data_IF_382246017316
#
_entry.id   IF_382246017316
#
_cell.length_a   1.000
_cell.length_b   1.000
_cell.length_c   1.000
_cell.angle_alpha   90.00
_cell.angle_beta   90.00
_cell.angle_gamma   90.00
#
_symmetry.space_group_name_H-M   'P 1'
#
loop_
_entity.id
_entity.type
_entity.pdbx_description
1 polymer ?
#
# COMPACT_ATOMS: atom_id res chain seq x y z
N UNK A 1 -10.32 49.79 -5.59
CA UNK A 1 -9.23 48.28 -6.21
C UNK A 1 -9.70 47.35 -5.74
N UNK A 2 -9.80 46.17 -6.38
CA UNK A 2 -10.21 44.87 -5.63
C UNK A 2 -8.50 44.40 -5.98
N UNK A 3 -7.69 43.56 -5.53
CA UNK A 3 -6.88 43.39 -5.51
C UNK A 3 -7.59 41.51 -6.19
N UNK A 4 -6.65 41.37 -7.40
CA UNK A 4 -6.82 40.20 -7.97
C UNK A 4 -6.25 38.99 -6.85
N UNK A 5 -6.96 38.19 -6.25
CA UNK A 5 -6.51 36.93 -6.15
C UNK A 5 -5.80 36.29 -6.59
N UNK A 6 -4.57 35.50 -5.90
CA UNK A 6 -3.68 34.93 -6.43
C UNK A 6 -4.81 32.90 -7.16
N UNK A 7 -4.63 33.52 -8.51
CA UNK A 7 -5.06 31.97 -9.14
C UNK A 7 -4.13 30.76 -8.57
N UNK A 8 -4.65 30.09 -7.95
CA UNK A 8 -3.67 28.73 -7.55
C UNK A 8 -4.03 28.20 -8.58
N UNK A 9 -3.66 27.62 -9.56
CA UNK A 9 -3.98 26.47 -10.46
C UNK A 9 -4.33 25.09 -9.39
N UNK A 10 -5.48 24.36 -10.13
CA UNK A 10 -5.21 23.34 -8.81
C UNK A 10 -4.55 22.52 -8.72
N UNK A 11 -4.52 21.99 -7.45
CA UNK A 11 -3.29 20.68 -7.11
C UNK A 11 -4.08 19.50 -7.16
N UNK A 12 -3.31 18.97 -8.65
CA UNK A 12 -4.19 17.66 -9.18
C UNK A 12 -3.25 16.35 -8.07
N UNK A 13 -3.18 16.57 -6.95
CA UNK A 13 -2.77 15.65 -6.11
C UNK A 13 -3.24 15.89 -4.20
N UNK A 14 -2.97 15.06 -3.73
CA UNK A 14 -3.14 15.05 -1.89
C UNK A 14 -2.05 14.98 -1.64
N UNK A 15 -1.54 15.81 -0.74
CA UNK A 15 -0.25 15.52 0.13
C UNK A 15 -0.86 15.02 1.47
N UNK A 16 0.16 14.32 1.93
CA UNK A 16 -0.02 13.75 3.31
C UNK A 16 1.63 12.73 3.69
N UNK A 17 1.71 13.47 4.90
CA UNK A 17 2.91 12.71 5.69
C UNK A 17 4.05 13.06 4.79
N UNK A 18 4.08 14.56 4.28
CA UNK A 18 5.22 14.61 2.92
C UNK A 18 5.06 14.09 1.54
N UNK A 19 4.44 12.97 1.42
CA UNK A 19 4.33 12.38 -0.16
C UNK A 19 3.02 13.12 -0.42
N UNK A 20 3.08 13.01 -1.91
CA UNK A 20 1.75 13.55 -3.31
C UNK A 20 1.48 12.59 -3.39
N UNK A 21 0.52 12.00 -3.59
CA UNK A 21 -0.63 11.50 -3.94
C UNK A 21 -1.41 11.84 -5.09
N UNK A 22 -1.13 11.77 -6.32
CA UNK A 22 -1.22 11.65 -7.74
C UNK A 22 -2.98 11.52 -7.79
N UNK A 23 -3.72 12.60 -8.18
CA UNK A 23 -5.06 12.17 -8.33
C UNK A 23 -5.53 11.52 -9.57
N UNK A 24 -6.67 11.27 -10.09
CA UNK A 24 -7.28 10.86 -11.81
C UNK A 24 -7.09 12.02 -12.11
N UNK A 25 -7.47 13.30 -11.68
CA UNK A 25 -7.54 14.44 -12.83
C UNK A 25 -5.90 15.18 -12.74
N UNK A 26 -4.73 14.22 -12.68
CA UNK A 26 -2.93 14.84 -12.75
C UNK A 26 -3.64 14.71 -14.14
N UNK A 27 -2.57 15.51 -14.91
CA UNK A 27 -2.76 16.17 -16.40
C UNK A 27 -1.85 14.59 -16.92
N UNK A 28 -0.51 13.94 -16.66
CA UNK A 28 -0.11 12.84 -17.04
C UNK A 28 -0.48 11.95 -16.55
N UNK A 29 -1.37 11.53 -15.35
CA UNK A 29 -2.35 10.31 -15.43
C UNK A 29 -3.63 10.20 -16.31
N UNK A 30 -3.97 11.32 -16.64
CA UNK A 30 -5.16 11.39 -18.09
C UNK A 30 -4.29 10.62 -18.98
N UNK A 31 -3.29 11.51 -19.99
CA UNK A 31 -2.27 10.62 -20.69
C UNK A 31 -1.99 9.26 -20.72
N UNK A 32 -1.37 9.02 -19.22
CA UNK A 32 -1.49 7.22 -19.25
C UNK A 32 -2.52 6.26 -19.24
N UNK A 33 -4.24 7.31 -18.70
CA UNK A 33 -5.12 6.46 -18.78
C UNK A 33 -5.72 6.02 -20.39
N UNK A 34 -5.20 7.32 -21.00
CA UNK A 34 -5.73 7.79 -22.50
C UNK A 34 -4.96 6.62 -23.45
N UNK A 35 -3.33 6.06 -23.14
CA UNK A 35 -2.89 5.32 -23.57
C UNK A 35 -2.95 3.77 -23.57
N UNK A 36 -3.38 3.94 -21.96
CA UNK A 36 -3.76 2.06 -21.89
C UNK A 36 -5.55 2.30 -21.25
N UNK A 37 -6.31 2.10 -22.31
CA UNK A 37 -7.54 1.96 -22.02
C UNK A 37 -8.06 0.62 -21.00
N UNK A 38 -7.17 -0.28 -21.25
CA UNK A 38 -7.40 -1.63 -20.54
C UNK A 38 -6.93 -1.42 -19.33
N UNK A 39 -6.66 -0.37 -18.51
CA UNK A 39 -5.91 -0.82 -17.23
C UNK A 39 -7.35 -1.07 -16.40
N UNK A 40 -6.77 -2.15 -15.35
CA UNK A 40 -7.66 -2.41 -14.60
C UNK A 40 -8.15 -1.44 -13.69
N UNK A 41 -9.51 -1.94 -13.32
CA UNK A 41 -10.46 -0.83 -12.17
C UNK A 41 -9.74 -0.77 -10.69
N UNK A 42 -9.00 -1.56 -10.68
CA UNK A 42 -8.30 -1.66 -9.18
C UNK A 42 -6.86 -0.97 -9.09
N UNK A 43 -6.38 -0.71 -10.51
CA UNK A 43 -4.64 -0.58 -10.21
C UNK A 43 -5.16 1.33 -10.94
N UNK A 44 -6.41 1.82 -10.53
CA UNK A 44 -6.60 3.20 -11.67
C UNK A 44 -7.07 4.23 -10.53
N UNK A 45 -6.02 3.74 -8.94
CA UNK A 45 -6.08 4.87 -8.34
C UNK A 45 -5.12 5.18 -6.94
N UNK A 46 -5.27 5.86 -6.42
CA UNK A 46 -4.31 5.75 -4.88
C UNK A 46 -5.42 5.36 -3.84
N UNK A 47 -5.72 4.62 -3.23
CA UNK A 47 -6.60 4.05 -2.15
C UNK A 47 -6.71 4.80 -0.50
N UNK A 48 -7.64 4.80 -0.20
CA UNK A 48 -7.83 5.66 1.07
C UNK A 48 -6.51 4.50 1.97
N UNK A 49 -7.16 3.39 2.21
CA UNK A 49 -6.30 2.65 3.13
C UNK A 49 -5.32 2.64 3.24
N UNK A 50 -4.45 3.34 2.08
CA UNK A 50 -2.84 3.80 1.57
C UNK A 50 -2.22 4.56 2.73
N UNK A 51 -3.81 6.10 2.86
CA UNK A 51 -2.94 6.91 3.54
C UNK A 51 -3.81 6.51 5.58
N UNK A 52 -4.36 5.60 5.40
CA UNK A 52 -4.41 5.23 6.95
C UNK A 52 -2.87 4.43 7.41
N UNK A 53 -3.14 3.39 6.85
CA UNK A 53 -1.25 2.76 6.70
C UNK A 53 -0.28 3.01 6.78
N UNK A 54 -0.54 4.29 6.35
CA UNK A 54 1.20 5.29 6.19
C UNK A 54 0.98 5.90 8.00
N UNK A 55 -0.20 6.25 8.13
CA UNK A 55 -0.44 7.08 9.37
C UNK A 55 -0.23 6.09 10.64
N UNK A 56 -0.54 4.87 10.60
CA UNK A 56 -0.36 4.14 11.32
C UNK A 56 1.00 3.97 11.32
N UNK A 57 1.70 3.26 10.28
CA UNK A 57 3.38 3.02 10.30
C UNK A 57 3.83 4.48 10.53
N UNK A 58 4.19 5.59 10.73
CA UNK A 58 4.48 6.53 11.28
C UNK A 58 4.50 6.34 13.12
N UNK A 59 3.02 5.83 13.61
CA UNK A 59 3.40 5.57 14.91
C UNK A 59 4.06 4.33 15.28
N UNK A 60 4.01 3.18 14.24
CA UNK A 60 4.33 2.00 14.34
C UNK A 60 5.27 1.92 13.24
N UNK A 61 6.56 2.05 13.38
CA UNK A 61 7.46 2.33 12.41
C UNK A 61 8.34 0.71 11.94
N UNK A 62 8.49 0.71 10.74
CA UNK A 62 9.49 -0.57 10.43
C UNK A 62 10.93 0.04 11.38
N UNK A 63 11.58 -1.05 11.62
CA UNK A 63 13.12 -1.65 12.36
C UNK A 63 13.69 -0.82 11.32
N UNK A 64 14.73 -0.11 11.86
CA UNK A 64 16.06 1.01 10.87
C UNK A 64 16.22 -0.25 9.38
N UNK A 65 16.78 -1.62 9.74
CA UNK A 65 17.09 -2.83 8.63
C UNK A 65 15.88 -3.33 8.20
N UNK A 66 14.84 -3.10 8.62
CA UNK A 66 13.89 -4.09 7.65
C UNK A 66 14.03 -4.00 6.18
N UNK A 67 13.66 -5.14 5.71
CA UNK A 67 13.47 -5.08 4.30
C UNK A 67 11.91 -5.38 4.49
N UNK A 68 11.32 -4.56 3.45
CA UNK A 68 9.92 -4.13 3.03
C UNK A 68 9.49 -5.31 1.93
N UNK A 69 8.67 -5.98 1.95
CA UNK A 69 7.58 -6.44 1.07
C UNK A 69 6.35 -5.96 0.80
N UNK A 70 5.87 -4.31 -0.45
CA UNK A 70 4.30 -4.08 -0.26
C UNK A 70 3.74 -5.24 -1.63
N UNK A 71 2.47 -6.02 -1.03
CA UNK A 71 1.92 -6.44 -1.73
C UNK A 71 0.88 -6.23 -2.14
N UNK A 72 0.71 -5.96 -3.88
CA UNK A 72 -0.94 -5.59 -4.48
C UNK A 72 -0.54 -3.98 -4.05
N UNK A 73 0.92 -3.42 -4.63
CA UNK A 73 1.42 -1.94 -4.81
C UNK A 73 0.73 -1.26 -5.20
N UNK A 74 -0.30 -1.18 -6.46
CA UNK A 74 -0.50 -0.31 -7.21
C UNK A 74 0.13 0.89 -7.44
N UNK A 75 -0.08 2.26 -7.10
CA UNK A 75 0.42 2.93 -7.62
C UNK A 75 1.78 3.68 -6.65
N UNK A 76 2.02 2.88 -5.31
CA UNK A 76 3.58 2.91 -4.62
C UNK A 76 3.28 3.45 -3.77
N UNK A 77 2.14 4.32 -3.11
CA UNK A 77 1.89 5.18 -2.22
C UNK A 77 2.65 4.84 -0.68
N UNK A 78 2.55 3.86 -0.58
CA UNK A 78 3.09 2.58 0.62
C UNK A 78 4.47 2.49 0.31
N UNK A 79 5.11 2.13 -0.66
CA UNK A 79 6.12 2.34 -1.23
C UNK A 79 7.30 2.86 -0.88
N UNK A 80 6.64 4.33 -1.68
CA UNK A 80 7.40 5.80 -2.05
C UNK A 80 7.34 6.16 -0.18
N UNK A 81 6.36 6.17 0.36
CA UNK A 81 6.31 6.44 1.93
C UNK A 81 7.73 5.79 2.79
N UNK A 82 7.84 4.39 2.74
CA UNK A 82 8.05 3.51 3.51
C UNK A 82 10.00 4.08 3.08
N UNK A 83 9.98 4.12 2.06
CA UNK A 83 11.37 4.63 1.07
C UNK A 83 12.22 5.54 1.81
N UNK A 84 11.00 6.82 1.26
CA UNK A 84 11.70 8.26 1.70
C UNK A 84 11.48 8.65 3.24
N UNK A 85 10.52 8.15 3.63
CA UNK A 85 10.24 8.71 5.47
C UNK A 85 11.05 7.51 6.12
N UNK A 86 11.11 6.50 5.92
CA UNK A 86 12.06 5.92 6.68
C UNK A 86 13.29 5.08 6.41
N UNK A 87 13.69 5.39 5.00
CA UNK A 87 14.68 4.95 4.46
C UNK A 87 15.29 3.95 4.22
N UNK A 88 13.90 2.54 4.75
CA UNK A 88 14.00 1.00 4.32
C UNK A 88 13.97 1.23 2.97
N UNK A 89 14.77 -0.50 2.80
CA UNK A 89 14.63 -0.75 1.49
C UNK A 89 13.42 -1.94 1.21
N UNK A 90 12.82 -1.41 0.44
CA UNK A 90 11.57 -1.78 0.08
C UNK A 90 11.52 -2.54 -1.46
N UNK A 91 10.96 -3.67 -1.40
CA UNK A 91 9.84 -4.28 -2.94
C UNK A 91 8.44 -4.52 -2.99
N UNK A 92 7.96 -3.50 -4.12
CA UNK A 92 6.77 -3.30 -4.43
C UNK A 92 6.32 -4.27 -5.72
N UNK A 93 5.11 -5.29 -5.17
CA UNK A 93 5.19 -6.52 -6.14
C UNK A 93 3.55 -6.45 -6.15
N UNK A 94 2.75 -6.07 -7.81
CA UNK A 94 1.70 -6.28 -8.33
C UNK A 94 1.56 -6.98 -9.46
N UNK A 95 0.31 -7.59 -9.41
CA UNK A 95 -0.06 -8.74 -10.15
C UNK A 95 -0.44 -7.91 -12.00
N UNK A 96 -0.84 -7.05 -11.27
CA UNK A 96 -1.32 -5.80 -12.54
C UNK A 96 -0.24 -5.43 -13.66
N UNK A 97 0.43 -5.67 -14.74
CA UNK A 97 1.81 -4.36 -15.46
C UNK A 97 0.71 -3.08 -16.05
N UNK A 98 -0.26 -2.89 -15.93
CA UNK A 98 -0.79 -1.67 -15.94
C UNK A 98 -0.81 -0.44 -15.28
N UNK A 99 -0.08 -1.20 -13.70
CA UNK A 99 -0.08 0.08 -13.04
C UNK A 99 1.39 0.51 -12.99
N UNK A 100 2.04 0.08 -13.71
CA UNK A 100 3.49 0.49 -13.65
C UNK A 100 3.72 1.29 -14.13
N UNK A 101 3.35 2.41 -15.47
CA UNK A 101 3.50 3.51 -15.12
C UNK A 101 3.09 4.45 -14.84
N UNK A 102 1.68 4.39 -13.48
CA UNK A 102 1.20 5.13 -12.78
C UNK A 102 2.67 5.00 -11.43
N UNK A 103 2.54 4.16 -11.11
CA UNK A 103 3.87 3.61 -9.65
C UNK A 103 4.98 4.36 -10.42
N UNK A 104 5.67 4.41 -12.00
CA UNK A 104 6.95 5.62 -11.84
C UNK A 104 6.79 6.77 -12.01
N UNK A 105 5.09 7.20 -12.33
CA UNK A 105 4.83 8.72 -12.21
C UNK A 105 4.97 9.27 -11.10
N UNK A 106 4.39 8.24 -9.76
CA UNK A 106 4.29 8.85 -8.80
C UNK A 106 5.64 8.54 -7.92
N UNK A 107 6.29 7.75 -8.77
CA UNK A 107 7.92 8.01 -7.45
C UNK A 107 8.16 8.60 -8.46
N UNK A 108 8.37 9.32 -9.22
CA UNK A 108 8.93 10.53 -9.79
C UNK A 108 8.53 11.99 -9.04
N UNK A 109 7.28 12.02 -8.92
CA UNK A 109 6.62 13.07 -8.15
C UNK A 109 6.90 13.28 -6.89
N UNK A 110 7.58 12.03 -6.35
CA UNK A 110 7.81 11.79 -4.83
C UNK A 110 9.76 12.13 -4.64
N UNK A 111 10.09 12.30 -6.07
CA UNK A 111 11.52 11.95 -6.11
C UNK A 111 11.82 10.37 -5.15
N UNK A 112 11.79 9.59 -5.33
CA UNK A 112 11.57 8.31 -4.77
C UNK A 112 12.32 7.53 -5.40
N UNK A 113 13.37 6.58 -4.74
CA UNK A 113 14.26 5.46 -5.40
C UNK A 113 12.75 4.21 -5.41
N UNK A 114 12.22 4.24 -5.78
CA UNK A 114 11.25 3.02 -5.72
C UNK A 114 11.33 1.60 -6.85
N UNK A 115 11.03 0.77 -6.57
CA UNK A 115 11.32 -0.22 -8.03
C UNK A 115 9.21 -0.93 -7.96
N UNK A 116 8.66 -1.59 -8.75
CA UNK A 116 7.70 -2.13 -8.94
C UNK A 116 8.26 -3.79 -9.57
N UNK A 117 7.99 -4.65 -9.18
CA UNK A 117 7.76 -6.47 -9.55
C UNK A 117 6.65 -6.17 -10.03
N UNK A 118 6.24 -6.98 -11.40
CA UNK A 118 4.77 -7.58 -11.77
C UNK A 118 5.03 -8.66 -11.67
N UNK A 119 4.33 -9.13 -10.62
CA UNK A 119 4.26 -10.47 -9.76
C UNK A 119 3.27 -11.10 -8.65
N UNK A 120 2.43 -11.52 -8.99
CA UNK A 120 1.37 -12.34 -8.35
C UNK A 120 2.45 -13.17 -6.79
N UNK A 121 1.53 -12.06 -5.60
CA UNK A 121 2.07 -12.04 -4.49
C UNK A 121 2.08 -13.84 -3.91
N UNK A 122 0.71 -14.43 -4.50
CA UNK A 122 0.51 -15.85 -4.10
C UNK A 122 1.88 -16.56 -4.35
N UNK A 123 2.84 -16.48 -5.65
CA UNK A 123 3.82 -17.08 -6.30
C UNK A 123 5.12 -16.34 -5.17
N UNK A 124 5.13 -16.02 -4.20
CA UNK A 124 6.31 -16.11 -3.25
C UNK A 124 6.52 -16.98 -2.72
N UNK A 125 7.84 -17.80 -2.73
CA UNK A 125 8.09 -18.97 -2.08
C UNK A 125 8.74 -18.67 -0.86
N UNK A 126 9.17 -20.14 -0.07
CA UNK A 126 9.26 -19.53 1.43
C UNK A 126 11.12 -19.06 1.26
N UNK A 127 11.93 -19.04 0.49
CA UNK A 127 13.26 -19.00 0.06
C UNK A 127 13.29 -17.01 0.09
N UNK A 128 12.37 -16.96 -0.81
CA UNK A 128 12.08 -15.53 -1.16
C UNK A 128 11.46 -14.50 0.22
N UNK A 129 10.69 -15.05 0.55
CA UNK A 129 10.11 -14.52 1.84
C UNK A 129 10.89 -14.67 3.45
N UNK A 130 12.28 -15.06 3.06
CA UNK A 130 13.24 -15.33 4.00
C UNK A 130 14.21 -13.38 4.06
N UNK A 131 14.17 -13.41 3.14
CA UNK A 131 14.62 -11.82 2.49
C UNK A 131 14.15 -10.62 3.12
N UNK A 132 12.71 -10.96 3.88
CA UNK A 132 11.75 -9.53 3.73
C UNK A 132 11.61 -9.88 5.67
N UNK A 133 11.82 -8.89 6.37
CA UNK A 133 10.96 -8.55 8.09
C UNK A 133 9.65 -8.16 7.81
N UNK A 134 9.23 -7.27 7.14
CA UNK A 134 8.22 -6.77 7.26
C UNK A 134 7.01 -7.14 5.98
N UNK A 135 6.33 -6.94 5.94
CA UNK A 135 4.82 -7.44 4.87
C UNK A 135 3.85 -6.15 4.77
N UNK A 136 3.65 -5.47 3.97
CA UNK A 136 2.56 -4.41 4.02
C UNK A 136 1.43 -4.70 2.73
N UNK A 137 0.48 -4.37 3.09
CA UNK A 137 -0.57 -4.05 1.93
C UNK A 137 -1.57 -3.31 1.96
N UNK A 138 -2.42 -2.89 1.10
CA UNK A 138 -3.46 -1.90 1.27
C UNK A 138 -4.41 -2.12 0.10
N UNK A 139 -5.89 -2.38 0.64
CA UNK A 139 -6.70 -2.45 0.21
C UNK A 139 -6.53 -3.40 -0.94
N UNK A 140 -6.17 -4.90 -0.54
CA UNK A 140 -6.24 -6.16 -1.68
C UNK A 140 -7.48 -7.16 -1.04
N UNK A 141 -8.08 -6.71 0.18
CA UNK A 141 -8.95 -7.94 -0.20
C UNK A 141 -10.48 -7.76 -0.85
N UNK A 142 -10.42 -7.81 -2.10
CA UNK A 142 -11.67 -7.11 -3.15
C UNK A 142 -12.50 -8.58 -2.86
N UNK A 143 -12.18 -9.64 -3.32
CA UNK A 143 -12.77 -10.50 -3.46
C UNK A 143 -12.97 -11.78 -2.32
N UNK A 144 -14.12 -12.22 -2.03
CA UNK A 144 -13.79 -13.51 -1.13
C UNK A 144 -12.78 -15.03 -1.42
N UNK A 145 -12.37 -14.82 -3.12
CA UNK A 145 -11.40 -15.55 -3.25
C UNK A 145 -9.78 -15.08 -2.84
N UNK A 146 -9.99 -14.22 -2.74
CA UNK A 146 -8.84 -13.81 -1.93
C UNK A 146 -8.01 -14.14 -0.58
N UNK A 147 -8.86 -14.21 0.33
CA UNK A 147 -9.08 -14.66 1.91
C UNK A 147 -7.94 -15.87 1.95
N UNK A 148 -8.23 -16.87 0.78
CA UNK A 148 -7.22 -18.10 1.19
C UNK A 148 -5.78 -17.43 0.58
N UNK A 149 -5.73 -17.20 -0.22
CA UNK A 149 -4.33 -16.59 -1.25
C UNK A 149 -3.63 -15.72 -0.25
N UNK A 150 -4.33 -15.46 0.51
CA UNK A 150 -3.12 -14.19 1.23
C UNK A 150 -2.92 -14.45 2.87
N UNK A 151 -3.92 -15.66 3.43
CA UNK A 151 -3.82 -16.35 4.32
C UNK A 151 -2.67 -17.75 3.99
N UNK A 152 -2.49 -17.87 3.01
CA UNK A 152 -1.56 -18.91 2.74
C UNK A 152 -0.07 -18.32 2.28
N UNK A 153 -0.42 -16.79 1.90
CA UNK A 153 1.38 -16.27 2.10
C UNK A 153 1.68 -15.41 3.46
N UNK A 154 0.31 -15.33 4.52
CA UNK A 154 0.56 -14.93 5.49
C UNK A 154 1.35 -16.19 6.65
N UNK A 155 0.69 -17.94 6.36
CA UNK A 155 1.44 -19.11 7.29
C UNK A 155 2.41 -19.17 6.29
N UNK A 156 3.13 -18.63 5.04
CA UNK A 156 4.30 -19.32 4.69
C UNK A 156 5.50 -18.30 5.24
N UNK A 157 4.96 -16.78 5.31
CA UNK A 157 5.66 -16.47 6.04
C UNK A 157 6.23 -16.18 7.64
N UNK A 158 5.20 -16.26 7.89
CA UNK A 158 5.32 -16.46 9.51
C UNK A 158 6.74 -18.08 9.88
N UNK A 159 6.83 -19.13 8.98
CA UNK A 159 7.50 -19.66 8.97
C UNK A 159 8.93 -19.04 8.66
N UNK A 160 9.51 -17.76 8.52
CA UNK A 160 10.18 -17.63 8.27
C UNK A 160 11.14 -16.05 8.93
N UNK A 161 11.71 -15.20 8.82
CA UNK A 161 12.49 -13.91 9.32
C UNK A 161 11.34 -12.98 9.46
N UNK A 162 10.18 -13.04 8.67
CA UNK A 162 8.73 -12.01 8.80
C UNK A 162 8.73 -11.85 10.01
N UNK A 163 9.19 -10.78 10.67
CA UNK A 163 8.47 -10.46 12.14
C UNK A 163 7.44 -9.66 12.11
N UNK A 164 6.78 -9.41 11.11
CA UNK A 164 5.76 -7.97 11.14
C UNK A 164 4.22 -8.49 9.97
N UNK A 165 3.14 -8.75 9.67
CA UNK A 165 2.69 -8.24 8.31
C UNK A 165 1.52 -7.48 9.11
N UNK A 166 1.12 -6.57 8.26
CA UNK A 166 0.47 -5.41 8.02
C UNK A 166 -0.52 -5.36 7.11
N UNK A 167 -1.90 -5.29 7.27
CA UNK A 167 -2.89 -5.34 5.84
C UNK A 167 -4.14 -4.35 6.59
N UNK A 168 -3.87 -3.32 5.73
CA UNK A 168 -5.10 -2.05 5.84
C UNK A 168 -6.45 -2.11 4.79
N UNK A 169 -7.60 -2.43 5.04
CA UNK A 169 -8.67 -2.23 4.37
C UNK A 169 -9.84 -1.72 5.12
N UNK A 170 -10.51 -1.37 4.14
CA UNK A 170 -11.88 -0.13 4.69
C UNK A 170 -12.59 -1.03 5.40
N UNK A 171 -12.15 -3.32 5.95
CA UNK A 171 -13.36 -3.61 6.30
C UNK A 171 -14.42 -4.29 5.78
N UNK A 172 -14.01 -4.92 4.13
CA UNK A 172 -14.64 -5.54 3.25
C UNK A 172 -15.21 -7.14 3.78
N UNK A 173 -15.87 -8.16 3.55
CA UNK A 173 -16.31 -9.04 4.24
C UNK A 173 -15.07 -10.16 3.64
N UNK A 174 -14.04 -9.88 2.58
CA UNK A 174 -13.02 -10.79 2.87
C UNK A 174 -11.94 -10.67 3.40
N UNK A 175 -11.83 -9.27 4.14
CA UNK A 175 -10.89 -9.08 4.96
C UNK A 175 -10.95 -9.25 6.11
N UNK A 176 -12.71 -9.36 6.89
CA UNK A 176 -13.52 -10.25 7.90
C UNK A 176 -12.99 -11.30 8.12
N UNK A 177 -13.15 -11.82 7.18
CA UNK A 177 -12.58 -13.31 6.91
C UNK A 177 -11.28 -13.80 7.21
N UNK A 178 -10.61 -12.97 6.82
CA UNK A 178 -9.00 -13.31 7.19
C UNK A 178 -8.67 -12.78 8.51
N UNK A 179 -9.13 -11.96 9.17
CA UNK A 179 -9.02 -11.40 10.52
C UNK A 179 -9.30 -12.39 11.01
N UNK A 180 -10.56 -13.48 11.18
CA UNK A 180 -11.22 -14.59 11.66
C UNK A 180 -10.14 -15.54 11.85
N UNK A 181 -9.70 -15.82 10.50
CA UNK A 181 -8.45 -16.98 10.23
C UNK A 181 -7.33 -16.90 11.30
N UNK A 182 -6.73 -15.33 10.89
CA UNK A 182 -5.33 -14.80 11.42
C UNK A 182 -5.57 -14.58 12.98
N UNK A 183 -6.99 -14.51 13.94
CA UNK A 183 -7.53 -14.58 15.00
C UNK A 183 -6.80 -15.88 16.04
N UNK A 184 -6.77 -16.69 15.19
CA UNK A 184 -6.20 -18.58 15.45
C UNK A 184 -4.89 -18.86 15.88
N UNK A 185 -3.89 -17.22 15.09
CA UNK A 185 -2.49 -17.47 15.21
C UNK A 185 -1.78 -15.71 15.75
N UNK A 186 -2.74 -15.14 16.66
CA UNK A 186 -2.14 -14.07 17.02
C UNK A 186 -2.30 -12.62 15.92
N UNK A 187 -2.89 -12.53 15.37
CA UNK A 187 -3.35 -11.57 14.47
C UNK A 187 -4.65 -11.15 15.41
N UNK A 188 -4.00 -9.55 15.32
CA UNK A 188 -5.31 -8.21 16.03
C UNK A 188 -5.76 -7.43 14.75
N UNK A 189 -6.42 -6.89 15.29
CA UNK A 189 -7.22 -5.90 14.36
C UNK A 189 -7.63 -4.43 15.42
N UNK A 190 -7.14 -3.50 14.29
CA UNK A 190 -7.27 -2.02 14.83
C UNK A 190 -8.42 -1.09 14.22
N UNK A 191 -9.22 -0.32 14.70
CA UNK A 191 -9.59 0.51 13.96
C UNK A 191 -8.88 2.06 14.13
N UNK A 192 -8.27 2.60 12.82
CA UNK A 192 -7.53 4.50 12.80
C UNK A 192 -8.36 4.42 11.74
N UNK A 193 -8.14 6.19 12.42
CA UNK A 193 -9.04 7.05 12.00
C UNK A 193 -8.03 8.31 11.85
N UNK A 194 -7.85 8.56 10.80
CA UNK A 194 -7.52 9.72 10.13
C UNK A 194 -8.34 11.16 9.74
N UNK A 195 -7.99 12.84 9.99
CA UNK A 195 -8.74 13.51 9.78
C UNK A 195 -8.05 14.21 8.19
N UNK A 196 -7.16 14.54 8.42
CA UNK A 196 -6.40 15.19 7.01
C UNK A 196 -5.86 13.73 6.43
N UNK A 197 -6.00 13.91 5.30
CA UNK A 197 -6.17 15.08 4.12
C UNK A 197 -7.83 15.27 3.74
N UNK A 198 -8.25 14.17 4.45
CA UNK A 198 -9.93 14.33 4.71
C UNK A 198 -10.45 12.75 5.80
N UNK A 199 -11.12 13.05 6.53
CA UNK A 199 -11.86 12.24 7.45
C UNK A 199 -12.17 11.04 6.89
N UNK A 200 -11.24 9.77 7.15
CA UNK A 200 -11.99 8.78 7.07
C UNK A 200 -11.38 7.72 8.45
N UNK A 201 -12.11 6.13 8.81
CA UNK A 201 -11.73 5.27 9.25
C UNK A 201 -11.25 4.04 8.58
N UNK A 202 -10.63 3.05 8.72
CA UNK A 202 -10.14 1.51 8.28
C UNK A 202 -9.47 0.70 9.58
N UNK A 203 -9.86 -0.16 8.78
CA UNK A 203 -8.92 -1.36 9.89
C UNK A 203 -7.46 -1.80 9.74
N UNK A 204 -6.61 -1.82 10.36
CA UNK A 204 -5.42 -2.57 10.16
C UNK A 204 -5.54 -4.24 11.03
N UNK A 205 -5.13 -4.69 10.21
CA UNK A 205 -4.33 -5.81 10.62
C UNK A 205 -3.32 -6.15 10.68
N UNK A 206 -3.09 -6.67 11.60
CA UNK A 206 -1.23 -6.99 12.48
C UNK A 206 -0.89 -8.41 12.53
N UNK A 207 -0.19 -8.61 12.19
CA UNK A 207 0.29 -10.53 12.67
C UNK A 207 2.07 -9.80 13.47
N UNK A 208 2.22 -9.93 14.74
CA UNK A 208 3.64 -10.08 15.44
C UNK A 208 4.06 -11.60 15.06
N UNK A 209 5.08 -11.94 14.63
CA UNK A 209 5.71 -13.51 14.42
C UNK A 209 6.91 -13.39 15.42
N UNK A 210 6.42 -13.58 17.04
CA UNK A 210 6.84 -14.16 17.98
C UNK A 210 8.14 -15.15 18.06
N UNK A 211 8.90 -15.19 17.19
CA UNK A 211 9.96 -16.19 17.38
C UNK A 211 11.45 -16.32 18.22
#
# INVERSE_FOLDING_TARGET
MKNPKPSSKPKHYTEFLGEKALSSAHPEVKKLKYKNPNHSAHGNKNWRSSFVLMDYLKANPPAFNDKVLEIGCGWGLISIFISTYFANDIHSADIDPSVRPFFSLQSNINNANTRICIRDFTKFKIEELCNYSLIVGSDICFWDEMTLPILKLIKRSLKTHVNRIIIADPGRPPFWNLVDECHKFGGEVFSRRIYKPWKTEKHILVINNEK
#
